data_IF_916709163246
#
_entry.id   IF_916709163246
#
_cell.length_a   1.000
_cell.length_b   1.000
_cell.length_c   1.000
_cell.angle_alpha   90.00
_cell.angle_beta   90.00
_cell.angle_gamma   90.00
#
_symmetry.space_group_name_H-M   'P 1'
#
loop_
_entity.id
_entity.type
_entity.pdbx_description
1 polymer ?
#
# COMPACT_ATOMS: atom_id res chain seq x y z
N UNK A 1 5.78 -9.35 -14.25
CA UNK A 1 5.13 -7.82 -14.69
C UNK A 1 4.40 -7.20 -13.69
N UNK A 2 4.09 -6.62 -13.71
CA UNK A 2 3.77 -5.28 -12.49
C UNK A 2 2.95 -5.06 -13.74
N UNK A 3 1.30 -4.49 -12.45
CA UNK A 3 -0.14 -4.18 -13.24
C UNK A 3 0.22 -2.61 -13.15
N UNK A 4 0.62 -1.90 -11.85
CA UNK A 4 0.66 -0.20 -11.12
C UNK A 4 1.53 -0.61 -10.38
N UNK A 5 2.36 0.71 -10.13
CA UNK A 5 3.04 0.59 -8.91
C UNK A 5 2.25 2.02 -8.32
N UNK A 6 1.37 1.60 -6.94
CA UNK A 6 0.44 2.91 -6.11
C UNK A 6 1.55 2.58 -5.02
N UNK A 7 2.63 2.49 -4.55
CA UNK A 7 3.50 3.30 -3.93
C UNK A 7 4.89 2.14 -3.80
N UNK A 8 5.86 2.90 -2.71
CA UNK A 8 6.98 2.12 -2.17
C UNK A 8 7.02 1.83 -0.55
N UNK A 9 7.36 0.69 -0.24
CA UNK A 9 8.35 0.86 0.69
C UNK A 9 9.56 0.58 1.20
N UNK A 10 9.90 1.20 2.16
CA UNK A 10 11.29 1.40 2.78
C UNK A 10 11.84 0.69 3.72
N UNK A 11 11.75 -0.25 4.07
CA UNK A 11 12.43 -0.88 5.80
C UNK A 11 13.80 -0.25 5.52
N UNK A 12 15.05 0.04 5.46
CA UNK A 12 15.81 0.52 5.69
C UNK A 12 15.76 1.47 6.12
N UNK A 13 14.89 2.47 5.65
CA UNK A 13 14.94 3.79 6.79
C UNK A 13 14.40 3.96 8.14
N UNK A 14 15.33 4.55 9.12
CA UNK A 14 14.58 4.73 10.37
C UNK A 14 14.20 5.85 10.81
N UNK A 15 12.72 6.40 10.51
CA UNK A 15 11.51 5.63 10.19
C UNK A 15 11.37 4.76 8.76
N UNK A 16 10.91 3.89 9.22
CA UNK A 16 10.37 3.21 7.60
C UNK A 16 9.26 3.70 6.84
N UNK A 17 10.16 4.03 5.78
CA UNK A 17 9.18 4.88 4.58
C UNK A 17 8.35 4.19 3.88
N UNK A 18 7.59 4.46 4.41
CA UNK A 18 5.87 4.08 3.43
C UNK A 18 5.27 4.85 2.67
N UNK A 19 5.05 5.09 1.35
CA UNK A 19 4.66 6.30 0.40
C UNK A 19 3.86 5.53 -0.31
N UNK A 20 2.42 5.40 0.01
CA UNK A 20 1.95 4.71 -0.82
C UNK A 20 0.46 6.07 -1.44
N UNK A 21 -0.03 6.12 -2.60
CA UNK A 21 -1.26 6.89 -3.30
C UNK A 21 -2.03 6.32 -3.24
N UNK A 22 -2.76 6.83 -2.08
CA UNK A 22 -4.13 6.68 -1.63
C UNK A 22 -5.00 6.34 -2.46
N UNK A 23 -5.09 7.21 -3.24
CA UNK A 23 -6.36 7.53 -4.53
C UNK A 23 -6.31 5.54 -5.20
N UNK A 24 -5.04 5.49 -5.25
CA UNK A 24 -4.53 5.02 -6.21
C UNK A 24 -4.67 2.99 -5.38
N UNK A 25 -4.51 2.87 -4.07
CA UNK A 25 -4.60 1.93 -3.35
C UNK A 25 -5.96 2.00 -3.05
N UNK A 26 -6.46 2.89 -2.55
CA UNK A 26 -8.71 2.40 -2.90
C UNK A 26 -8.86 2.13 -4.13
N UNK A 27 -8.55 2.64 -5.52
CA UNK A 27 -9.27 1.73 -6.56
C UNK A 27 -8.74 0.94 -6.69
N UNK A 28 -7.99 0.05 -6.21
CA UNK A 28 -6.88 -1.38 -6.62
C UNK A 28 -7.97 -2.02 -5.16
N UNK A 29 -7.82 -1.37 -4.22
CA UNK A 29 -8.69 -2.22 -3.02
C UNK A 29 -10.70 -2.20 -3.77
N UNK A 30 -10.76 -2.16 -4.73
CA UNK A 30 -12.02 -1.87 -5.10
C UNK A 30 -12.25 -2.07 -6.07
N UNK A 31 -10.86 -2.54 -6.26
CA UNK A 31 -11.34 -3.37 -8.04
C UNK A 31 -11.19 -5.00 -7.66
N UNK A 32 -10.88 -4.97 -6.20
CA UNK A 32 -10.88 -6.65 -5.78
C UNK A 32 -9.06 -7.14 -5.12
N UNK A 33 -8.25 -6.00 -5.38
CA UNK A 33 -7.17 -6.46 -4.99
C UNK A 33 -7.09 -7.04 -3.68
N UNK A 34 -6.02 -7.94 -3.41
CA UNK A 34 -6.26 -8.75 -2.11
C UNK A 34 -5.01 -8.48 -1.51
N UNK A 35 -4.67 -7.78 -0.74
CA UNK A 35 -3.40 -7.26 -0.27
C UNK A 35 -2.78 -8.45 0.53
N UNK A 36 -1.56 -8.80 0.51
CA UNK A 36 -0.93 -9.44 1.38
C UNK A 36 -0.83 -8.79 2.70
N UNK A 37 -0.46 -9.41 3.99
CA UNK A 37 -0.82 -9.40 5.50
C UNK A 37 0.31 -7.92 5.44
N UNK A 38 1.46 -8.36 4.70
CA UNK A 38 2.35 -7.00 5.54
C UNK A 38 1.96 -5.39 4.74
N UNK A 39 1.09 -5.83 3.67
CA UNK A 39 0.50 -4.71 2.85
C UNK A 39 -0.42 -4.12 3.38
N UNK A 40 -1.67 -4.99 4.08
CA UNK A 40 -2.64 -4.57 4.98
C UNK A 40 -2.38 -4.26 6.20
N UNK A 41 -1.27 -4.61 6.52
CA UNK A 41 -0.21 -3.61 8.19
C UNK A 41 0.11 -2.17 7.40
N UNK A 42 0.58 -2.09 6.58
CA UNK A 42 1.10 -0.72 5.90
C UNK A 42 -0.13 -0.06 5.26
N UNK A 43 -1.03 -0.41 4.58
CA UNK A 43 -2.39 0.38 4.27
C UNK A 43 -3.14 1.00 5.64
N UNK A 44 -3.03 0.34 6.46
CA UNK A 44 -3.61 0.72 7.23
C UNK A 44 -2.54 1.57 8.65
N UNK A 45 -1.35 1.32 8.27
CA UNK A 45 -0.74 2.53 8.74
C UNK A 45 -0.96 3.93 8.09
N UNK A 46 -0.78 3.34 6.63
CA UNK A 46 -1.15 4.53 5.96
C UNK A 46 -2.59 5.41 5.94
N UNK A 47 -3.52 4.97 6.54
CA UNK A 47 -5.13 5.06 7.16
C UNK A 47 -5.95 4.77 5.66
N UNK A 48 -5.35 3.86 4.61
CA UNK A 48 -6.26 3.53 3.94
C UNK A 48 -7.14 2.25 4.23
N UNK A 49 -7.91 2.38 5.14
CA UNK A 49 -8.92 1.01 5.16
C UNK A 49 -10.32 1.23 4.20
N UNK A 50 -10.40 0.30 4.35
CA UNK A 50 -11.49 -0.09 2.76
C UNK A 50 -12.97 0.06 3.50
#
# INVERSE_FOLDING_TARGET
>A
RCIDEIGTYDPSAEPSVFKVDEEKAKKWLANGAQPTEVVGKLLKIAGIEK
#
